data_IF_912427238586
#
_entry.id   IF_912427238586
#
_cell.length_a   1.000
_cell.length_b   1.000
_cell.length_c   1.000
_cell.angle_alpha   90.00
_cell.angle_beta   90.00
_cell.angle_gamma   90.00
#
_symmetry.space_group_name_H-M   'P 1'
#
loop_
_entity.id
_entity.type
_entity.pdbx_description
1 polymer ?
#
# COMPACT_ATOMS: atom_id res chain seq x y z
N UNK A 1 0.22 -17.80 3.99
CA UNK A 1 1.61 -17.07 3.30
C UNK A 1 1.92 -16.55 2.11
N UNK A 2 2.14 -17.39 1.39
CA UNK A 2 2.40 -16.65 -0.46
C UNK A 2 1.11 -15.92 -1.08
N UNK A 3 0.01 -16.34 -0.88
CA UNK A 3 -1.18 -16.05 -1.52
C UNK A 3 -1.83 -14.35 -0.75
N UNK A 4 -1.05 -14.46 1.18
CA UNK A 4 -1.06 -13.09 1.70
C UNK A 4 -0.44 -12.07 0.61
N UNK A 5 0.92 -12.16 0.66
CA UNK A 5 1.85 -11.43 0.30
C UNK A 5 1.33 -11.30 -1.41
N UNK A 6 0.74 -11.77 -2.18
CA UNK A 6 0.50 -11.36 -3.59
C UNK A 6 -0.77 -10.19 -3.71
N UNK A 7 -1.78 -11.24 -3.19
CA UNK A 7 -3.08 -10.02 -1.80
C UNK A 7 -2.57 -8.49 -1.75
N UNK A 8 -1.67 -8.82 -0.97
CA UNK A 8 -1.14 -7.52 -0.45
C UNK A 8 -0.34 -6.72 -1.08
N UNK A 9 0.46 -7.35 -2.19
CA UNK A 9 1.36 -6.91 -3.04
C UNK A 9 0.38 -6.00 -4.21
N UNK A 10 -0.62 -6.76 -4.69
CA UNK A 10 -1.82 -6.43 -5.32
C UNK A 10 -2.26 -5.06 -4.89
N UNK A 11 -2.70 -4.84 -3.83
CA UNK A 11 -3.70 -3.63 -3.17
C UNK A 11 -2.65 -2.82 -3.11
N UNK A 12 -1.74 -2.85 -2.63
CA UNK A 12 -0.38 -1.41 -2.66
C UNK A 12 -0.37 -1.02 -4.01
N UNK A 13 -0.15 -1.60 -5.01
CA UNK A 13 0.44 -1.42 -5.83
C UNK A 13 -1.04 -0.50 -6.70
N UNK A 14 -2.09 -0.92 -6.70
CA UNK A 14 -3.52 -0.52 -6.65
C UNK A 14 -3.88 1.03 -5.59
N UNK A 15 -3.08 0.84 -4.70
CA UNK A 15 -3.53 2.12 -3.79
C UNK A 15 -2.69 3.36 -4.51
N UNK A 16 -0.99 3.04 -4.87
CA UNK A 16 -0.29 3.78 -5.66
C UNK A 16 -0.75 4.23 -7.10
N UNK A 17 -1.49 3.51 -8.25
CA UNK A 17 -1.67 3.86 -9.18
C UNK A 17 -3.22 4.08 -9.44
N UNK A 18 -3.81 4.14 -8.69
CA UNK A 18 -5.61 3.67 -9.12
C UNK A 18 -6.65 4.55 -8.68
N UNK A 19 -5.64 4.37 -7.24
CA UNK A 19 -6.53 5.03 -6.28
C UNK A 19 -5.98 7.16 -5.80
N UNK A 20 -6.99 7.65 -5.52
CA UNK A 20 -6.70 9.18 -4.82
C UNK A 20 -6.61 9.29 -3.58
N UNK A 21 -6.32 10.48 -3.39
CA UNK A 21 -5.58 10.24 -1.73
C UNK A 21 -7.24 10.33 -1.00
N UNK A 22 -6.97 9.52 0.72
CA UNK A 22 -7.70 9.31 1.52
C UNK A 22 -9.05 8.07 1.30
N UNK A 23 -9.16 7.72 -0.24
CA UNK A 23 -9.51 6.38 -0.71
C UNK A 23 -8.62 4.70 -0.29
N UNK A 24 -9.26 4.17 0.55
CA UNK A 24 -8.96 2.57 0.89
C UNK A 24 -8.92 1.59 -0.14
N UNK A 25 -7.75 1.08 -0.30
CA UNK A 25 -7.62 -0.40 -1.19
C UNK A 25 -7.91 -1.53 -0.01
N UNK A 26 -8.72 -1.96 -0.20
CA UNK A 26 -9.19 -3.29 0.88
C UNK A 26 -8.44 -4.98 -0.07
N UNK A 27 -7.47 -5.74 0.68
CA UNK A 27 -7.77 -6.77 0.62
C UNK A 27 -7.81 -7.75 1.41
N UNK A 28 -8.36 -9.24 1.11
CA UNK A 28 -8.29 -10.24 2.24
C UNK A 28 -8.10 -11.78 1.04
N UNK A 29 -7.61 -12.26 2.35
CA UNK A 29 -7.43 -13.94 2.24
C UNK A 29 -8.43 -14.98 2.83
N UNK A 30 -9.39 -15.61 2.32
CA UNK A 30 -10.22 -16.36 2.91
C UNK A 30 -9.47 -17.62 3.47
N UNK A 31 -8.55 -17.62 2.69
CA UNK A 31 -8.02 -19.15 3.18
C UNK A 31 -7.28 -18.74 4.65
N UNK A 32 -7.10 -18.15 5.02
CA UNK A 32 -5.74 -17.49 5.85
C UNK A 32 -6.61 -16.56 7.25
N UNK A 33 -7.79 -16.28 6.96
CA UNK A 33 -8.41 -15.20 7.77
C UNK A 33 -8.19 -13.91 7.34
N UNK A 34 -6.51 -13.78 6.43
CA UNK A 34 -5.59 -12.45 6.67
C UNK A 34 -6.50 -11.42 5.98
N UNK A 35 -6.47 -10.12 6.64
CA UNK A 35 -7.06 -9.38 5.90
C UNK A 35 -6.33 -7.87 5.76
N UNK A 36 -6.65 -6.36 5.20
CA UNK A 36 -6.04 -5.28 5.20
C UNK A 36 -6.52 -4.06 4.32
N UNK A 37 -5.79 -3.10 4.38
CA UNK A 37 -5.89 -1.93 4.05
C UNK A 37 -4.75 -1.28 3.59
N UNK A 38 -4.91 -0.47 2.12
CA UNK A 38 -4.00 0.64 1.80
C UNK A 38 -4.38 1.69 1.86
N UNK A 39 -4.07 2.97 2.39
CA UNK A 39 -4.66 4.22 2.15
C UNK A 39 -3.81 5.41 1.78
N UNK A 40 -3.56 6.16 0.65
CA UNK A 40 -2.91 7.51 0.37
C UNK A 40 -3.48 8.14 1.40
N UNK A 41 -2.47 8.69 2.42
CA UNK A 41 -2.17 9.67 3.04
C UNK A 41 -1.71 11.47 2.58
N UNK A 42 -1.06 11.13 1.67
CA UNK A 42 -0.69 12.25 1.08
C UNK A 42 0.17 11.94 -0.34
N UNK A 43 0.03 13.12 -1.32
CA UNK A 43 0.61 12.82 -2.05
C UNK A 43 1.53 14.13 -2.59
N UNK A 44 3.11 14.24 -2.87
CA UNK A 44 4.06 15.26 -2.71
C UNK A 44 4.84 14.87 -3.71
N UNK A 45 5.59 16.20 -4.45
CA UNK A 45 7.03 16.18 -4.98
C UNK A 45 7.72 16.39 -4.26
N UNK A 46 8.91 15.39 -4.08
CA UNK A 46 10.25 15.05 -3.37
C UNK A 46 11.28 16.08 -4.35
N UNK A 47 11.93 16.64 -3.18
CA UNK A 47 13.35 17.65 -3.60
C UNK A 47 14.15 16.95 -4.63
N UNK A 48 13.88 15.77 -4.85
CA UNK A 48 14.64 15.49 -6.45
C UNK A 48 13.35 15.58 -7.57
N UNK A 49 12.16 15.76 -7.28
CA UNK A 49 11.58 16.12 -7.83
C UNK A 49 10.00 14.56 -8.69
N UNK A 50 10.57 13.38 -7.65
CA UNK A 50 9.58 12.23 -7.71
C UNK A 50 8.32 12.31 -7.30
N UNK A 51 7.12 11.99 -7.59
CA UNK A 51 6.17 11.99 -6.93
C UNK A 51 6.30 10.67 -5.87
N UNK A 52 6.10 11.03 -4.76
CA UNK A 52 5.90 10.19 -3.87
C UNK A 52 4.14 10.28 -2.74
N UNK A 53 3.86 9.56 -2.52
CA UNK A 53 2.58 9.01 -1.71
C UNK A 53 3.54 8.26 -0.44
N UNK A 54 2.79 8.85 0.41
CA UNK A 54 2.63 8.63 1.91
C UNK A 54 1.56 7.46 2.36
N UNK A 55 1.70 6.61 2.36
CA UNK A 55 0.76 5.42 2.90
C UNK A 55 0.74 5.46 4.13
N UNK A 56 -1.02 4.67 4.77
CA UNK A 56 -1.27 4.04 5.71
C UNK A 56 -1.57 2.83 5.61
N UNK A 57 -0.60 1.34 5.93
CA UNK A 57 -1.12 0.16 5.67
C UNK A 57 -1.56 -0.72 7.03
N UNK A 58 -2.52 -0.90 6.65
CA UNK A 58 -3.11 -2.07 8.15
C UNK A 58 -3.00 -3.50 7.04
N UNK A 59 -3.19 -4.47 8.11
CA UNK A 59 -2.98 -5.92 8.34
C UNK A 59 -3.28 -6.23 9.45
N UNK A 60 -4.39 -7.67 9.11
CA UNK A 60 -5.08 -7.88 10.35
C UNK A 60 -4.79 -9.74 10.37
N UNK A 61 -4.53 -10.39 10.98
CA UNK A 61 -4.62 -11.88 10.60
C UNK A 61 -4.85 -12.72 11.96
N UNK A 62 -4.43 -13.81 12.49
CA UNK A 62 -4.45 -14.65 13.62
C UNK A 62 -4.07 -13.78 14.45
N UNK A 63 -2.19 -13.72 14.21
CA UNK A 63 -1.68 -13.18 15.54
C UNK A 63 -2.19 -11.70 16.00
N UNK A 64 -3.31 -10.94 15.56
CA UNK A 64 -3.72 -10.05 15.75
C UNK A 64 -2.96 -8.89 14.32
N UNK A 65 -3.85 -7.44 14.97
CA UNK A 65 -3.10 -6.58 13.91
C UNK A 65 -2.19 -5.08 14.15
N UNK A 66 -1.90 -5.06 12.42
CA UNK A 66 -0.83 -3.78 12.55
C UNK A 66 -1.30 -2.66 11.63
N UNK A 67 -0.79 -1.63 12.26
CA UNK A 67 -0.81 -0.44 11.06
C UNK A 67 0.93 -0.23 11.16
N UNK A 68 1.17 0.56 9.86
CA UNK A 68 2.31 1.35 9.60
C UNK A 68 2.04 2.25 8.50
N UNK A 69 2.91 3.36 8.94
CA UNK A 69 2.66 4.03 7.56
C UNK A 69 4.29 3.76 6.87
N UNK A 70 4.34 4.26 5.54
CA UNK A 70 5.19 4.11 4.97
C UNK A 70 5.54 5.51 3.69
N UNK A 71 6.36 4.96 3.21
CA UNK A 71 6.45 6.40 2.04
C UNK A 71 6.92 5.57 0.42
N UNK A 72 6.50 5.35 -0.80
CA UNK A 72 6.73 5.25 -1.55
C UNK A 72 6.62 6.18 -2.68
N UNK A 73 7.81 6.19 -3.49
CA UNK A 73 8.10 7.07 -4.55
C UNK A 73 8.13 6.65 -5.83
N UNK A 74 7.47 7.43 -6.97
CA UNK A 74 7.73 6.80 -8.44
C UNK A 74 8.75 7.10 -9.32
N UNK A 75 9.20 6.14 -9.59
CA UNK A 75 10.74 6.07 -10.40
C UNK A 75 9.75 6.47 -12.02
N UNK A 76 11.06 7.08 -12.74
CA UNK A 76 11.04 7.69 -14.49
C UNK A 76 10.19 6.41 -14.99
N UNK A 77 10.40 5.41 -14.74
CA UNK A 77 9.68 3.87 -15.98
C UNK A 77 8.28 3.68 -15.39
N UNK A 78 8.01 4.47 -14.04
CA UNK A 78 6.12 4.49 -13.95
C UNK A 78 6.43 3.55 -12.73
N UNK A 79 7.11 2.97 -12.09
CA UNK A 79 7.22 1.73 -11.05
C UNK A 79 7.54 2.58 -9.91
N UNK A 80 7.14 2.02 -8.77
CA UNK A 80 7.17 2.06 -7.58
C UNK A 80 7.67 1.64 -6.84
N UNK A 81 8.47 2.81 -5.69
CA UNK A 81 9.42 2.08 -4.66
C UNK A 81 9.41 2.44 -3.37
N UNK A 82 9.35 1.65 -2.69
CA UNK A 82 9.18 2.23 -1.23
C UNK A 82 10.91 2.96 -0.84
N UNK A 83 10.50 4.07 -0.14
CA UNK A 83 11.97 4.42 0.15
C UNK A 83 11.78 4.61 2.20
#
# INVERSE_FOLDING_TARGET
IKKDQERRKKAAYQSLVEVEEGLPVFWENPETGSSGSFKVLRTYKSTEGRVCRELESHAAGEDGAVTKQQTACQLFNGAWELV
#
